data_IF_711415650463
#
_entry.id   IF_711415650463
#
_cell.length_a   1.000
_cell.length_b   1.000
_cell.length_c   1.000
_cell.angle_alpha   90.00
_cell.angle_beta   90.00
_cell.angle_gamma   90.00
#
_symmetry.space_group_name_H-M   'P 1'
#
loop_
_entity.id
_entity.type
_entity.pdbx_description
1 polymer ?
#
# COMPACT_ATOMS: atom_id res chain seq x y z
N UNK A 1 35.30 36.76 18.80
CA UNK A 1 34.86 35.41 18.24
C UNK A 1 34.46 35.51 16.74
N UNK A 2 35.12 35.07 15.63
CA UNK A 2 34.63 35.04 14.50
C UNK A 2 33.52 34.02 13.87
N UNK A 3 32.97 34.43 13.35
CA UNK A 3 31.99 33.10 12.96
C UNK A 3 32.50 32.63 11.75
N UNK A 4 32.15 31.09 11.92
CA UNK A 4 32.31 30.16 10.37
C UNK A 4 31.79 30.73 9.29
N UNK A 5 32.63 31.47 8.38
CA UNK A 5 32.40 31.62 7.01
C UNK A 5 31.97 30.61 6.37
N UNK A 6 30.68 30.91 6.58
CA UNK A 6 29.66 29.77 5.08
C UNK A 6 30.27 30.20 3.92
N UNK A 7 31.16 28.85 3.12
CA UNK A 7 31.15 28.44 2.18
C UNK A 7 30.36 28.69 1.14
N UNK A 8 30.27 29.64 0.20
CA UNK A 8 29.49 29.85 -0.71
C UNK A 8 29.33 28.89 -1.34
N UNK A 9 27.89 28.11 -1.44
CA UNK A 9 26.82 27.56 -2.57
C UNK A 9 26.95 28.22 -3.94
N UNK A 10 27.88 27.34 -4.68
CA UNK A 10 26.94 27.97 -6.01
C UNK A 10 26.13 27.94 -5.90
N UNK A 11 24.97 29.15 -6.67
CA UNK A 11 23.98 29.38 -6.57
C UNK A 11 23.75 28.14 -7.63
N UNK A 12 22.73 27.32 -6.67
CA UNK A 12 21.79 25.98 -7.44
C UNK A 12 21.30 26.32 -8.97
N UNK A 13 20.73 25.07 -9.85
CA UNK A 13 20.19 25.58 -10.98
C UNK A 13 18.58 25.41 -10.45
N UNK A 14 18.21 25.46 -10.89
CA UNK A 14 16.38 25.18 -10.50
C UNK A 14 16.21 23.87 -10.47
N UNK A 15 17.12 23.04 -10.91
CA UNK A 15 16.51 21.43 -11.17
C UNK A 15 17.57 20.93 -9.59
N UNK A 16 18.38 21.82 -8.92
CA UNK A 16 18.81 21.85 -7.91
C UNK A 16 18.43 22.16 -6.72
N UNK A 17 17.22 23.48 -6.30
CA UNK A 17 16.56 23.71 -5.67
C UNK A 17 15.02 22.72 -5.80
N UNK A 18 14.93 21.65 -6.66
CA UNK A 18 13.50 20.63 -6.95
C UNK A 18 14.71 19.06 -6.81
N UNK A 19 15.97 19.35 -5.87
CA UNK A 19 16.09 17.81 -5.35
C UNK A 19 15.09 16.82 -5.81
N UNK A 20 14.96 15.57 -6.06
CA UNK A 20 13.92 14.36 -6.55
C UNK A 20 13.65 14.31 -4.83
N UNK A 21 12.63 15.12 -4.18
CA UNK A 21 12.43 14.89 -3.21
C UNK A 21 11.96 13.66 -2.80
N UNK A 22 12.42 12.72 -2.11
CA UNK A 22 11.49 11.59 -1.27
C UNK A 22 9.96 12.71 -0.81
N UNK A 23 8.77 12.13 -1.67
CA UNK A 23 7.44 12.78 -1.46
C UNK A 23 7.46 13.59 -0.08
N UNK A 24 8.17 12.98 0.46
CA UNK A 24 7.83 13.33 2.47
C UNK A 24 8.72 14.48 2.63
N UNK A 25 10.23 15.51 1.59
CA UNK A 25 10.68 16.01 2.20
C UNK A 25 11.88 15.63 2.13
N UNK A 26 13.15 16.65 2.57
CA UNK A 26 14.62 16.53 2.11
C UNK A 26 15.23 14.95 3.52
N UNK A 27 15.87 14.57 3.23
CA UNK A 27 16.70 13.72 4.02
C UNK A 27 17.19 14.95 4.79
N UNK A 28 16.94 14.97 6.74
CA UNK A 28 17.64 15.25 7.28
C UNK A 28 19.33 14.87 7.40
N UNK A 29 19.71 13.86 7.48
CA UNK A 29 21.13 13.23 7.20
C UNK A 29 21.69 13.15 6.10
N UNK A 30 22.49 13.34 5.67
CA UNK A 30 23.62 12.53 4.54
C UNK A 30 24.07 11.31 5.36
N UNK A 31 23.88 10.53 4.56
CA UNK A 31 24.43 8.89 4.86
C UNK A 31 25.72 8.63 4.12
N UNK A 32 26.54 7.89 4.57
CA UNK A 32 27.93 7.72 3.75
C UNK A 32 27.70 6.87 2.02
N UNK A 33 26.22 6.54 1.84
CA UNK A 33 26.27 6.42 0.54
C UNK A 33 26.00 7.19 -0.30
N UNK A 34 25.29 8.05 0.04
CA UNK A 34 24.90 8.75 -0.39
C UNK A 34 25.74 10.48 -0.71
N UNK A 35 25.96 10.89 -2.14
CA UNK A 35 26.38 12.27 -2.36
C UNK A 35 25.63 13.39 -2.35
N UNK A 36 24.56 12.83 -2.30
CA UNK A 36 23.20 13.93 -2.60
C UNK A 36 23.23 14.40 -4.00
N UNK A 37 23.97 13.50 -5.19
CA UNK A 37 23.97 13.66 -6.63
C UNK A 37 22.92 12.77 -7.21
N UNK A 38 22.30 13.57 -8.41
CA UNK A 38 21.39 12.85 -9.08
C UNK A 38 22.30 11.67 -10.21
N UNK A 39 23.73 11.45 -10.09
CA UNK A 39 24.23 10.61 -10.69
C UNK A 39 23.81 8.85 -10.73
N UNK A 40 23.89 8.33 -11.53
CA UNK A 40 23.66 6.91 -12.00
C UNK A 40 25.06 6.44 -10.89
N UNK A 41 26.34 6.59 -11.04
CA UNK A 41 27.01 6.25 -10.11
C UNK A 41 26.58 6.28 -8.74
N UNK A 42 25.98 7.13 -7.88
CA UNK A 42 25.30 7.71 -7.01
C UNK A 42 23.95 6.95 -6.53
N UNK A 43 23.44 6.34 -7.63
CA UNK A 43 22.04 5.23 -7.64
C UNK A 43 22.34 4.09 -7.58
N UNK A 44 23.35 3.37 -8.23
CA UNK A 44 24.50 2.34 -7.91
C UNK A 44 24.87 2.04 -6.60
N UNK A 45 25.21 3.12 -6.14
CA UNK A 45 26.17 2.67 -4.06
C UNK A 45 24.63 2.79 -3.83
N UNK A 46 23.65 3.46 -3.63
CA UNK A 46 22.60 3.79 -2.73
C UNK A 46 22.08 2.12 -3.10
N UNK A 47 21.60 1.55 -4.05
CA UNK A 47 21.27 -0.01 -4.69
C UNK A 47 22.73 -0.93 -3.60
N UNK A 48 23.57 -1.00 -4.01
CA UNK A 48 24.27 -1.76 -3.04
C UNK A 48 24.43 -1.85 -1.47
N UNK A 49 23.98 -0.70 -0.80
CA UNK A 49 24.19 -0.58 0.52
C UNK A 49 22.42 -0.86 1.04
N UNK A 50 21.34 -0.58 0.04
CA UNK A 50 20.12 -1.33 0.34
C UNK A 50 20.69 -2.65 0.18
N UNK A 51 20.87 -3.46 -0.46
CA UNK A 51 21.09 -4.90 -0.56
C UNK A 51 22.13 -5.63 0.32
N UNK A 52 23.21 -4.29 1.01
CA UNK A 52 23.78 -5.15 2.36
C UNK A 52 22.72 -4.91 3.24
N UNK A 53 22.35 -3.60 3.36
CA UNK A 53 21.40 -3.52 4.62
C UNK A 53 20.05 -4.71 4.81
N UNK A 54 19.88 -4.81 3.66
CA UNK A 54 18.60 -5.96 3.47
C UNK A 54 18.83 -7.40 3.79
N UNK A 55 20.49 -7.24 3.43
CA UNK A 55 20.89 -8.60 3.73
C UNK A 55 21.44 -8.88 5.69
N UNK A 56 21.50 -7.74 6.29
CA UNK A 56 22.32 -7.68 7.35
C UNK A 56 20.93 -7.71 8.09
N UNK A 57 19.42 -7.84 7.64
CA UNK A 57 18.37 -7.65 8.54
C UNK A 57 17.73 -8.96 8.40
N UNK A 58 18.27 -9.84 7.28
CA UNK A 58 17.90 -11.07 7.04
C UNK A 58 16.57 -11.22 6.74
N UNK A 59 15.83 -10.19 5.61
CA UNK A 59 14.96 -10.16 4.80
C UNK A 59 14.98 -10.89 3.66
N UNK A 60 13.71 -11.10 3.19
CA UNK A 60 13.89 -12.08 1.74
C UNK A 60 13.07 -11.30 1.21
N UNK A 61 12.62 -10.42 1.28
CA UNK A 61 11.69 -9.65 -0.04
C UNK A 61 12.36 -8.38 0.24
N UNK A 62 12.45 -7.64 -0.64
CA UNK A 62 12.22 -5.99 -1.17
C UNK A 62 11.37 -5.49 -1.93
N UNK A 63 11.36 -3.73 -1.74
CA UNK A 63 9.99 -3.39 -2.83
C UNK A 63 11.03 -1.91 -2.98
N UNK A 64 10.75 -1.65 -4.57
CA UNK A 64 10.97 0.12 -4.78
C UNK A 64 9.63 0.65 -5.73
N UNK A 65 10.42 2.14 -5.75
CA UNK A 65 9.04 2.64 -6.40
C UNK A 65 9.89 3.21 -7.71
N UNK A 66 9.22 3.27 -9.15
CA UNK A 66 9.45 3.00 -10.20
C UNK A 66 10.92 4.69 -10.32
N UNK A 67 10.95 5.53 -9.17
CA UNK A 67 11.78 6.10 -9.67
C UNK A 67 12.78 6.46 -8.49
N UNK A 68 12.34 5.81 -7.97
CA UNK A 68 13.76 5.53 -6.65
C UNK A 68 15.20 4.89 -6.82
N UNK A 69 14.84 4.14 -7.73
CA UNK A 69 16.68 3.58 -8.12
C UNK A 69 17.24 3.57 -9.37
N UNK A 70 16.65 4.69 -9.99
CA UNK A 70 17.55 5.26 -11.01
C UNK A 70 17.04 7.09 -11.39
N UNK A 71 18.66 7.72 -11.54
CA UNK A 71 18.06 8.88 -12.20
C UNK A 71 17.06 9.24 -13.29
N UNK A 72 16.24 10.11 -13.57
CA UNK A 72 15.69 10.16 -14.56
C UNK A 72 16.92 11.25 -15.62
N UNK A 73 16.76 10.73 -16.99
CA UNK A 73 17.39 11.41 -18.12
C UNK A 73 16.53 13.03 -18.24
N UNK A 74 16.91 13.79 -19.14
CA UNK A 74 16.22 14.53 -20.38
C UNK A 74 15.14 14.18 -20.98
N UNK A 75 15.49 12.78 -21.45
CA UNK A 75 14.81 12.12 -22.49
C UNK A 75 13.65 10.81 -21.68
N UNK A 76 12.45 10.18 -21.86
CA UNK A 76 12.03 8.98 -21.42
C UNK A 76 13.28 7.93 -21.79
N UNK A 77 14.21 7.88 -23.34
CA UNK A 77 14.82 7.27 -23.86
C UNK A 77 16.18 7.00 -23.00
N UNK A 78 16.83 8.38 -22.32
CA UNK A 78 18.13 8.43 -21.43
C UNK A 78 17.10 7.94 -19.79
N UNK A 79 16.66 7.75 -19.46
CA UNK A 79 15.51 7.91 -18.27
C UNK A 79 15.40 6.14 -18.36
N UNK A 80 14.94 5.31 -19.07
CA UNK A 80 14.68 3.67 -19.53
C UNK A 80 16.39 3.34 -19.36
N UNK A 81 17.43 4.13 -20.18
CA UNK A 81 18.38 3.22 -20.49
C UNK A 81 19.70 3.47 -18.60
N UNK A 82 18.96 4.38 -17.98
CA UNK A 82 19.78 4.79 -16.72
C UNK A 82 18.72 3.81 -15.84
N UNK A 83 17.52 3.08 -16.00
CA UNK A 83 17.10 2.30 -15.12
C UNK A 83 17.41 1.10 -15.71
N UNK A 84 17.76 0.32 -16.94
CA UNK A 84 18.38 -0.88 -17.38
C UNK A 84 19.78 -1.02 -16.81
N UNK A 85 20.58 0.21 -16.88
CA UNK A 85 21.82 -0.30 -16.00
C UNK A 85 21.68 -0.60 -14.81
N UNK A 86 21.02 0.14 -14.05
CA UNK A 86 20.66 -0.29 -12.34
C UNK A 86 20.10 -1.71 -12.31
N UNK A 87 18.93 -1.77 -12.92
CA UNK A 87 18.08 -2.89 -13.04
C UNK A 87 19.53 -3.86 -13.32
N UNK A 88 20.36 -4.52 -14.39
CA UNK A 88 21.28 -5.13 -14.17
C UNK A 88 22.24 -5.11 -12.76
N UNK A 89 22.43 -4.23 -12.34
CA UNK A 89 23.21 -4.57 -11.30
C UNK A 89 22.09 -5.30 -9.76
N UNK A 90 20.73 -4.78 -9.90
CA UNK A 90 20.00 -5.28 -9.18
C UNK A 90 19.50 -7.21 -9.33
N UNK A 91 19.95 -7.07 -10.22
CA UNK A 91 19.55 -9.24 -11.00
C UNK A 91 20.87 -9.33 -10.48
N UNK A 92 22.29 -8.92 -10.58
CA UNK A 92 23.66 -9.74 -9.93
C UNK A 92 23.06 -9.17 -8.23
N UNK A 93 23.07 -8.61 -7.38
CA UNK A 93 22.90 -8.51 -6.26
C UNK A 93 21.64 -9.22 -5.58
N UNK A 94 20.39 -9.93 -6.18
CA UNK A 94 18.91 -10.53 -6.39
C UNK A 94 19.99 -12.02 -6.51
N UNK A 95 21.04 -12.35 -7.01
CA UNK A 95 21.11 -13.67 -8.13
C UNK A 95 22.22 -13.69 -6.19
N UNK A 96 23.40 -12.76 -6.08
CA UNK A 96 24.28 -13.07 -4.82
C UNK A 96 23.40 -13.55 -3.57
N UNK A 97 22.36 -12.30 -3.42
CA UNK A 97 21.69 -12.43 -2.06
C UNK A 97 20.71 -13.20 -1.98
N UNK A 98 19.88 -13.87 -2.97
CA UNK A 98 18.63 -14.35 -2.88
C UNK A 98 17.87 -13.73 -2.57
N UNK A 99 17.81 -12.62 -1.96
CA UNK A 99 16.71 -11.61 -2.07
C UNK A 99 15.50 -10.82 -3.54
N UNK A 100 14.48 -11.53 -3.34
CA UNK A 100 13.66 -10.84 -4.35
C UNK A 100 12.72 -9.97 -3.95
N UNK A 101 12.38 -9.44 -4.95
CA UNK A 101 11.35 -8.15 -5.08
C UNK A 101 9.81 -8.81 -5.15
N UNK A 102 9.50 -8.57 -4.08
CA UNK A 102 7.98 -8.32 -3.68
C UNK A 102 6.76 -7.40 -4.51
N UNK A 103 7.09 -6.57 -4.44
CA UNK A 103 6.47 -5.60 -5.91
C UNK A 103 7.51 -4.15 -6.15
N UNK A 104 7.02 -3.80 -7.24
CA UNK A 104 7.67 -2.39 -7.96
C UNK A 104 6.11 -1.85 -7.69
N UNK A 105 6.18 -0.51 -7.58
CA UNK A 105 4.57 0.84 -7.30
C UNK A 105 4.67 1.47 -8.52
N UNK A 106 4.20 1.68 -9.65
CA UNK A 106 3.85 2.92 -10.01
C UNK A 106 3.27 4.22 -9.02
N UNK A 107 3.93 5.14 -9.30
CA UNK A 107 3.79 6.18 -8.30
C UNK A 107 3.23 7.85 -9.06
N UNK A 108 2.53 7.14 -10.41
CA UNK A 108 3.03 8.66 -10.87
C UNK A 108 1.60 9.49 -11.10
N UNK A 109 0.71 8.46 -11.55
CA UNK A 109 -0.63 8.75 -11.48
C UNK A 109 -0.79 10.17 -12.90
N UNK A 110 -1.39 9.87 -13.66
CA UNK A 110 -1.46 10.66 -14.91
C UNK A 110 -2.48 10.15 -16.08
N UNK A 111 -3.16 9.01 -15.32
CA UNK A 111 -4.43 8.60 -16.48
C UNK A 111 -5.64 9.45 -16.38
N UNK A 112 -5.95 9.89 -15.18
CA UNK A 112 -7.53 10.88 -15.22
C UNK A 112 -6.70 12.30 -15.70
N UNK A 113 -5.65 12.71 -16.44
CA UNK A 113 -5.00 13.61 -16.77
C UNK A 113 -6.33 14.32 -17.98
N UNK A 114 -6.09 15.37 -17.58
CA UNK A 114 -6.97 16.40 -19.21
C UNK A 114 -6.11 16.35 -20.20
N UNK A 115 -5.15 15.95 -20.23
CA UNK A 115 -4.35 16.07 -21.14
C UNK A 115 -3.56 14.44 -21.60
N UNK A 116 -4.30 13.98 -22.70
CA UNK A 116 -4.01 13.02 -23.26
C UNK A 116 -2.07 12.79 -23.82
N UNK A 117 -1.59 13.53 -23.62
CA UNK A 117 -0.18 13.51 -23.90
C UNK A 117 0.73 13.08 -22.46
N UNK A 118 0.09 13.91 -21.31
CA UNK A 118 0.35 13.93 -20.05
C UNK A 118 -0.05 11.86 -19.88
N UNK A 119 -1.09 11.32 -20.09
CA UNK A 119 -1.25 10.29 -20.24
C UNK A 119 -0.58 8.87 -21.07
N UNK A 120 -0.58 9.95 -22.00
CA UNK A 120 0.38 8.78 -22.92
C UNK A 120 1.89 8.72 -22.18
N UNK A 121 2.21 9.52 -21.81
CA UNK A 121 3.99 9.54 -21.37
C UNK A 121 3.71 8.44 -20.06
N UNK A 122 2.88 8.85 -19.41
CA UNK A 122 2.71 8.00 -18.16
C UNK A 122 2.51 6.44 -18.43
N UNK A 123 1.32 6.10 -19.27
CA UNK A 123 1.20 5.20 -20.38
C UNK A 123 2.96 4.28 -21.00
N UNK A 124 3.73 5.09 -21.55
CA UNK A 124 5.04 4.35 -21.47
C UNK A 124 6.01 4.29 -20.33
N UNK A 125 5.75 5.11 -19.35
CA UNK A 125 6.61 4.86 -17.82
C UNK A 125 6.11 3.70 -17.20
N UNK A 126 4.81 3.29 -17.37
CA UNK A 126 4.15 1.92 -16.78
C UNK A 126 4.79 0.87 -17.74
N UNK A 127 5.10 0.86 -18.40
CA UNK A 127 5.17 -0.40 -19.93
C UNK A 127 6.35 -0.57 -19.51
N UNK A 128 7.80 0.03 -19.24
CA UNK A 128 8.89 -0.09 -18.60
C UNK A 128 8.72 -0.37 -17.24
N UNK A 129 8.09 0.06 -16.56
CA UNK A 129 7.90 -0.37 -14.75
C UNK A 129 7.68 -1.85 -14.77
N UNK A 130 6.44 -2.61 -16.07
CA UNK A 130 5.98 -3.98 -15.58
C UNK A 130 7.53 -4.95 -16.51
N UNK A 131 7.65 -4.46 -17.61
CA UNK A 131 9.15 -4.82 -18.03
C UNK A 131 10.30 -5.25 -16.91
N UNK A 132 10.49 -3.92 -16.43
CA UNK A 132 11.59 -4.51 -15.43
C UNK A 132 11.14 -5.04 -14.08
N UNK A 133 9.62 -5.25 -14.27
CA UNK A 133 8.71 -6.14 -12.56
C UNK A 133 8.98 -7.88 -13.00
N UNK A 134 8.76 -7.84 -14.48
CA UNK A 134 8.81 -9.26 -14.58
C UNK A 134 10.48 -9.60 -15.04
N UNK A 135 11.23 -8.39 -15.50
CA UNK A 135 12.58 -8.96 -15.74
C UNK A 135 12.94 -9.49 -14.19
N UNK A 136 12.82 -8.63 -13.23
CA UNK A 136 13.29 -8.88 -11.83
C UNK A 136 12.35 -9.81 -10.77
N UNK A 137 11.77 -10.76 -11.68
CA UNK A 137 10.68 -11.87 -11.21
C UNK A 137 9.56 -11.05 -9.98
N UNK A 138 9.38 -9.71 -9.86
CA UNK A 138 8.35 -9.27 -9.37
C UNK A 138 6.96 -10.42 -8.82
N UNK A 139 6.88 -10.90 -7.63
CA UNK A 139 5.51 -11.42 -6.80
C UNK A 139 3.99 -10.49 -7.08
N UNK A 140 4.77 -9.35 -7.19
CA UNK A 140 3.04 -8.52 -7.60
C UNK A 140 3.55 -7.18 -8.20
N UNK A 141 2.88 -6.39 -8.70
CA UNK A 141 2.70 -4.64 -9.30
C UNK A 141 1.81 -3.26 -8.53
N UNK A 142 2.05 -2.95 -7.62
CA UNK A 142 1.24 -1.85 -6.98
C UNK A 142 0.85 -0.55 -7.56
N UNK A 143 -0.24 -0.03 -8.13
CA UNK A 143 -0.36 1.20 -8.18
C UNK A 143 -1.25 1.82 -7.15
N UNK A 144 -0.06 3.26 -6.89
CA UNK A 144 -0.42 4.18 -6.50
C UNK A 144 -0.76 5.75 -6.94
N UNK A 145 -2.46 5.91 -6.89
CA UNK A 145 -2.56 6.74 -7.72
C UNK A 145 -2.07 8.14 -6.88
N UNK A 146 -1.80 8.61 -6.47
CA UNK A 146 -1.14 9.65 -5.59
C UNK A 146 -1.66 11.18 -5.83
N UNK A 147 -1.68 11.16 -7.53
CA UNK A 147 -2.36 12.03 -8.54
C UNK A 147 -3.28 11.95 -9.07
N UNK A 148 -4.31 11.08 -8.80
CA UNK A 148 -5.35 10.36 -9.52
C UNK A 148 -6.72 11.18 -8.83
N UNK A 149 -6.85 12.15 -8.80
CA UNK A 149 -8.00 12.96 -8.30
C UNK A 149 -8.31 14.60 -8.86
N UNK A 150 -9.14 15.22 -8.14
CA UNK A 150 -9.19 16.31 -8.35
C UNK A 150 -9.01 17.45 -6.88
N UNK A 151 -8.95 18.19 -7.55
CA UNK A 151 -9.21 19.68 -6.15
C UNK A 151 -10.62 20.02 -6.30
N UNK A 152 -11.14 20.47 -7.15
CA UNK A 152 -12.54 20.87 -7.03
C UNK A 152 -13.41 20.57 -8.27
N UNK A 153 -14.48 20.13 -8.48
CA UNK A 153 -15.38 20.33 -9.77
C UNK A 153 -15.40 21.39 -10.85
N UNK A 154 -15.18 22.12 -10.38
CA UNK A 154 -14.86 23.86 -11.25
C UNK A 154 -14.45 23.43 -12.87
N UNK A 155 -13.00 22.52 -12.60
CA UNK A 155 -12.93 21.89 -13.66
C UNK A 155 -12.17 20.38 -14.44
N UNK A 156 -13.05 19.65 -13.42
CA UNK A 156 -12.57 18.22 -13.42
C UNK A 156 -14.07 17.54 -14.10
N UNK A 157 -13.96 16.27 -14.94
CA UNK A 157 -15.02 15.87 -15.10
C UNK A 157 -14.50 14.31 -14.89
N UNK A 158 -15.08 14.33 -13.85
CA UNK A 158 -15.07 13.18 -13.07
C UNK A 158 -15.33 11.79 -13.79
N UNK A 159 -16.63 11.77 -14.24
CA UNK A 159 -16.82 10.52 -15.48
C UNK A 159 -15.94 10.29 -16.32
N UNK A 160 -15.03 11.27 -17.05
CA UNK A 160 -14.32 11.26 -18.12
C UNK A 160 -13.09 10.56 -17.34
N UNK A 161 -13.22 11.25 -16.52
CA UNK A 161 -11.10 10.86 -15.87
C UNK A 161 -11.63 9.36 -15.43
N UNK A 162 -12.64 8.89 -14.58
CA UNK A 162 -13.01 7.55 -14.39
C UNK A 162 -13.09 6.58 -15.60
N UNK A 163 -13.44 6.81 -16.26
CA UNK A 163 -13.12 6.53 -17.62
C UNK A 163 -11.75 6.00 -18.37
N UNK A 164 -11.44 7.54 -18.05
CA UNK A 164 -9.62 7.30 -18.78
C UNK A 164 -8.80 6.37 -17.77
N UNK A 165 -9.17 6.50 -16.27
CA UNK A 165 -8.11 5.54 -15.00
C UNK A 165 -8.70 3.91 -15.71
N UNK A 166 -9.81 3.83 -15.54
CA UNK A 166 -10.32 2.25 -16.22
C UNK A 166 -9.67 2.04 -17.59
N UNK A 167 -9.93 2.59 -18.76
CA UNK A 167 -8.92 2.30 -19.86
C UNK A 167 -7.46 2.20 -19.89
N UNK A 168 -6.97 3.10 -18.66
CA UNK A 168 -5.41 3.09 -18.28
C UNK A 168 -4.74 1.29 -17.67
N UNK A 169 -6.15 1.23 -16.56
CA UNK A 169 -5.85 -0.29 -16.09
C UNK A 169 -5.95 -1.43 -16.99
N UNK A 170 -7.10 -1.25 -18.02
CA UNK A 170 -7.32 -2.21 -19.18
C UNK A 170 -6.19 -2.19 -20.34
N UNK A 171 -5.30 -1.20 -20.00
CA UNK A 171 -3.84 -0.99 -21.02
C UNK A 171 -3.10 -1.70 -20.23
N UNK A 172 -2.68 -2.01 -19.11
CA UNK A 172 -1.97 -2.65 -18.19
C UNK A 172 -2.67 -4.08 -17.94
N UNK A 173 -3.55 -4.58 -17.99
CA UNK A 173 -3.95 -5.89 -17.95
C UNK A 173 -3.80 -6.13 -19.12
N UNK A 174 -3.86 -5.33 -20.23
CA UNK A 174 -3.61 -6.45 -21.39
C UNK A 174 -2.16 -6.58 -21.59
N UNK A 175 -1.13 -5.46 -21.41
CA UNK A 175 0.32 -5.54 -21.57
C UNK A 175 0.59 -6.61 -20.27
N UNK A 176 0.46 -6.79 -19.42
CA UNK A 176 0.60 -7.71 -18.75
C UNK A 176 0.42 -9.09 -18.80
N UNK A 177 -0.48 -9.58 -19.48
CA UNK A 177 -0.96 -10.65 -20.07
C UNK A 177 -0.02 -10.46 -22.02
N UNK A 178 0.28 -9.64 -22.56
CA UNK A 178 0.69 -9.65 -23.82
C UNK A 178 2.52 -10.15 -23.17
N UNK A 179 2.99 -9.47 -21.89
CA UNK A 179 4.54 -9.90 -21.76
C UNK A 179 4.70 -11.57 -21.10
N UNK A 180 3.40 -11.53 -20.25
CA UNK A 180 3.34 -13.03 -19.84
C UNK A 180 3.90 -12.70 -18.08
N UNK A 181 3.42 -11.36 -17.81
CA UNK A 181 3.59 -11.34 -16.21
C UNK A 181 2.82 -11.97 -15.65
N UNK A 182 3.60 -12.63 -14.20
CA UNK A 182 2.56 -14.00 -13.76
C UNK A 182 1.87 -12.62 -12.28
N UNK A 183 2.98 -12.01 -11.87
CA UNK A 183 2.49 -10.88 -10.82
C UNK A 183 0.90 -10.50 -10.06
N UNK A 184 0.51 -10.09 -9.42
CA UNK A 184 -0.82 -9.76 -9.06
C UNK A 184 -0.06 -8.40 -9.11
N UNK A 185 -1.50 -7.42 -9.79
CA UNK A 185 -1.75 -6.22 -9.86
C UNK A 185 -2.68 -5.74 -8.52
N UNK A 186 -1.93 -5.08 -7.64
CA UNK A 186 -2.04 -4.08 -6.45
C UNK A 186 -2.77 -2.79 -6.85
N UNK A 187 -4.01 -2.42 -6.31
CA UNK A 187 -3.89 -1.01 -5.98
C UNK A 187 -4.36 -0.51 -4.39
N UNK A 188 -3.24 0.03 -4.09
CA UNK A 188 -3.35 1.01 -2.81
C UNK A 188 -4.40 2.33 -3.13
N UNK A 189 -5.03 2.07 -2.07
CA UNK A 189 -5.76 3.03 -1.45
C UNK A 189 -5.48 4.48 -0.93
N UNK A 190 -5.83 5.65 -0.84
CA UNK A 190 -5.58 6.78 -0.49
C UNK A 190 -6.56 7.95 -0.09
N UNK A 191 -6.96 8.62 0.78
CA UNK A 191 -8.21 9.59 0.48
C UNK A 191 -7.76 10.81 -0.18
N UNK A 192 -6.67 11.37 0.13
CA UNK A 192 -6.45 12.61 -0.05
C UNK A 192 -4.77 12.45 -0.18
N UNK A 193 -3.85 13.77 -0.33
CA UNK A 193 -2.92 14.13 -0.61
C UNK A 193 -2.01 13.04 -1.70
N UNK A 194 -1.58 13.42 -2.88
CA UNK A 194 -1.23 15.30 -3.09
C UNK A 194 -2.41 16.00 -3.24
N UNK A 195 -3.51 15.11 -4.07
CA UNK A 195 -4.35 15.98 -4.27
C UNK A 195 -5.86 15.92 -3.43
N UNK A 196 -6.59 16.91 -3.29
CA UNK A 196 -7.86 17.10 -2.06
C UNK A 196 -8.31 16.19 -2.11
N UNK A 197 -8.92 15.19 -3.36
CA UNK A 197 -10.13 14.31 -3.55
C UNK A 197 -9.34 13.61 -4.64
N UNK A 198 -9.16 11.90 -3.91
CA UNK A 198 -8.66 11.08 -4.91
C UNK A 198 -9.60 9.94 -5.45
N UNK A 199 -9.47 9.60 -6.43
CA UNK A 199 -10.50 8.36 -7.15
C UNK A 199 -10.47 6.92 -6.23
N UNK A 200 -9.08 7.12 -6.13
CA UNK A 200 -9.05 5.78 -4.81
C UNK A 200 -9.30 5.97 -3.92
N UNK A 201 -10.29 6.42 -2.97
CA UNK A 201 -10.65 6.94 -1.82
C UNK A 201 -10.21 6.47 -0.59
N UNK A 202 -10.96 5.43 -0.98
CA UNK A 202 -10.66 3.74 0.27
C UNK A 202 -10.74 2.64 -0.54
N UNK A 203 -10.94 1.45 0.29
CA UNK A 203 -10.88 0.15 -0.41
C UNK A 203 -12.31 0.13 -0.93
N UNK A 204 -13.72 0.53 -0.23
CA UNK A 204 -14.76 0.13 -0.79
C UNK A 204 -14.92 1.09 -2.38
N UNK A 205 -14.50 2.68 -2.11
CA UNK A 205 -14.46 3.35 -3.57
C UNK A 205 -14.06 1.90 -4.53
N UNK A 206 -12.24 1.49 -4.06
CA UNK A 206 -11.91 1.24 -5.12
C UNK A 206 -12.30 -0.76 -5.74
N UNK A 207 -13.13 -0.93 -4.58
CA UNK A 207 -13.74 -1.95 -5.34
C UNK A 207 -14.64 -1.63 -6.06
N UNK A 208 -15.95 -0.99 -5.76
CA UNK A 208 -16.81 -0.32 -6.71
C UNK A 208 -15.70 0.20 -7.86
N UNK A 209 -15.23 1.08 -8.47
CA UNK A 209 -14.86 0.78 -9.49
C UNK A 209 -14.40 -0.06 -9.94
N UNK A 210 -13.55 -0.81 -9.47
CA UNK A 210 -13.20 -2.00 -10.39
C UNK A 210 -14.59 -3.35 -10.61
N UNK A 211 -15.38 -3.05 -9.86
CA UNK A 211 -16.93 -3.90 -10.57
C UNK A 211 -17.33 -3.10 -11.63
N UNK A 212 -17.43 -1.67 -11.68
CA UNK A 212 -17.97 -0.60 -12.42
C UNK A 212 -17.22 -1.03 -13.62
N UNK A 213 -16.05 -1.40 -13.84
CA UNK A 213 -15.34 -1.15 -15.18
C UNK A 213 -14.77 -2.64 -15.34
N UNK A 214 -15.43 -3.82 -14.70
CA UNK A 214 -14.72 -5.59 -15.21
C UNK A 214 -13.85 -5.74 -15.16
N UNK A 215 -12.91 -5.13 -13.98
CA UNK A 215 -11.67 -4.98 -12.93
C UNK A 215 -11.31 -6.03 -12.29
N UNK A 216 -12.28 -6.26 -11.75
CA UNK A 216 -12.39 -7.15 -10.27
C UNK A 216 -11.46 -8.12 -10.01
N UNK A 217 -11.83 -9.20 -11.28
CA UNK A 217 -10.34 -10.34 -11.08
C UNK A 217 -9.43 -9.85 -11.41
N UNK A 218 -8.70 -8.81 -11.83
CA UNK A 218 -7.87 -8.91 -12.65
C UNK A 218 -7.12 -7.55 -11.14
N UNK A 219 -7.38 -7.23 -10.25
CA UNK A 219 -6.76 -6.43 -9.06
C UNK A 219 -7.02 -6.75 -7.52
N UNK A 220 -5.68 -6.83 -6.91
CA UNK A 220 -6.33 -6.58 -5.89
C UNK A 220 -5.91 -5.48 -4.60
N UNK A 221 -5.93 -5.55 -3.33
CA UNK A 221 -5.43 -4.32 -2.51
C UNK A 221 -4.20 -4.57 -2.33
N UNK A 222 -3.54 -3.20 -1.96
CA UNK A 222 -2.50 -2.76 -0.64
C UNK A 222 -2.72 -2.43 0.06
N UNK A 223 -3.29 -2.50 1.35
CA UNK A 223 -3.60 -1.50 2.43
C UNK A 223 -2.35 -0.93 2.92
N UNK A 224 -2.55 0.49 3.29
CA UNK A 224 -2.31 1.52 3.45
C UNK A 224 -2.32 1.46 5.25
N UNK A 225 -2.45 1.29 6.35
CA UNK A 225 -3.08 1.96 7.31
C UNK A 225 -2.82 3.38 7.93
N UNK A 226 -1.70 3.95 7.31
CA UNK A 226 -2.29 5.58 7.45
C UNK A 226 -2.97 6.09 6.82
N UNK A 227 -2.99 5.50 5.69
CA UNK A 227 -4.11 5.84 4.46
C UNK A 227 -5.50 6.01 4.94
N UNK A 228 -5.73 4.37 5.36
CA UNK A 228 -7.30 4.54 6.06
C UNK A 228 -7.24 5.20 7.14
N UNK A 229 -6.67 5.81 7.91
CA UNK A 229 -7.28 6.53 8.85
C UNK A 229 -7.19 7.87 8.31
N UNK A 230 -6.30 8.50 7.41
CA UNK A 230 -7.10 9.36 6.28
C UNK A 230 -8.11 9.59 5.90
N UNK A 231 -8.58 8.51 5.62
CA UNK A 231 -10.29 8.15 5.19
C UNK A 231 -11.20 7.81 6.05
N UNK A 232 -10.93 7.95 7.35
CA UNK A 232 -11.44 7.43 8.66
C UNK A 232 -11.99 6.22 9.04
N UNK A 233 -11.69 5.34 8.48
CA UNK A 233 -11.51 3.56 8.75
C UNK A 233 -10.13 3.10 9.27
N UNK A 234 -10.47 2.51 10.61
CA UNK A 234 -9.24 2.19 11.52
C UNK A 234 -9.47 0.79 10.77
N UNK A 235 -10.09 0.06 10.22
CA UNK A 235 -10.08 -1.45 10.13
C UNK A 235 -10.03 -1.77 8.52
N UNK A 236 -9.09 -2.72 7.61
CA UNK A 236 -9.08 -1.96 6.34
C UNK A 236 -9.20 -3.52 5.94
N UNK A 237 -9.76 -4.47 6.57
CA UNK A 237 -10.66 -5.85 6.08
C UNK A 237 -11.82 -5.14 5.18
N UNK A 238 -11.96 -5.33 4.09
CA UNK A 238 -13.10 -5.47 3.55
C UNK A 238 -13.64 -6.59 3.01
N UNK A 239 -13.10 -7.29 3.57
CA UNK A 239 -13.59 -9.03 2.98
C UNK A 239 -12.80 -9.62 2.05
N UNK A 240 -12.35 -8.53 0.94
CA UNK A 240 -11.70 -8.96 -0.48
C UNK A 240 -10.18 -9.44 0.20
N UNK A 241 -9.82 -10.50 -0.31
CA UNK A 241 -8.28 -11.02 -0.15
C UNK A 241 -7.27 -9.63 -0.43
N UNK A 242 -6.52 -9.04 0.95
CA UNK A 242 -5.68 -8.35 0.68
C UNK A 242 -4.23 -8.87 0.80
N UNK A 243 -4.08 -8.34 -0.37
CA UNK A 243 -2.25 -9.32 -0.78
C UNK A 243 -1.07 -8.26 -0.37
N UNK A 244 -1.57 -7.02 0.13
CA UNK A 244 -0.31 -6.26 0.58
C UNK A 244 -0.78 -5.58 1.59
N UNK A 245 0.13 -4.98 2.66
CA UNK A 245 -0.39 -4.33 3.49
C UNK A 245 1.28 -3.58 3.83
N UNK A 246 0.77 -2.52 4.21
CA UNK A 246 2.42 -1.31 4.40
C UNK A 246 1.98 0.04 5.15
N UNK A 247 3.09 0.37 5.55
CA UNK A 247 2.89 1.80 6.13
C UNK A 247 4.02 2.79 5.96
N UNK A 248 3.56 3.95 6.08
CA UNK A 248 4.22 5.09 6.32
C UNK A 248 5.51 5.50 7.36
N UNK A 249 4.70 4.56 8.54
CA UNK A 249 5.95 4.60 10.03
C UNK A 249 5.87 2.93 10.46
N UNK A 250 7.11 3.06 11.01
CA UNK A 250 7.68 1.66 11.86
C UNK A 250 6.64 1.51 12.56
N UNK A 251 5.59 0.37 12.49
CA UNK A 251 4.59 0.12 13.55
C UNK A 251 5.00 -0.58 15.11
N UNK A 252 4.77 0.09 16.01
CA UNK A 252 5.34 0.00 17.01
C UNK A 252 4.21 -0.82 18.45
N UNK A 253 3.10 -0.42 17.58
CA UNK A 253 1.78 -0.44 18.49
C UNK A 253 1.76 -2.17 18.72
N UNK A 254 1.84 -2.96 19.37
CA UNK A 254 1.15 -4.14 19.55
C UNK A 254 -0.14 -4.96 19.10
N UNK A 255 -1.21 -4.26 19.73
CA UNK A 255 -2.39 -4.18 19.92
C UNK A 255 -2.72 -3.62 18.36
N UNK A 256 -2.55 -2.97 17.28
CA UNK A 256 -3.25 -2.68 15.83
C UNK A 256 -2.27 -3.53 15.40
N UNK A 257 -0.84 -4.06 15.27
CA UNK A 257 -0.66 -5.45 14.80
C UNK A 257 -1.02 -6.67 15.03
N UNK A 258 -1.15 -6.77 16.43
CA UNK A 258 -2.53 -8.07 16.69
C UNK A 258 -3.52 -7.86 15.86
N UNK A 259 -4.47 -6.90 15.31
CA UNK A 259 -5.40 -7.06 14.80
C UNK A 259 -5.33 -7.15 13.11
N UNK A 260 -4.24 -6.47 13.04
CA UNK A 260 -4.15 -6.65 11.14
C UNK A 260 -3.29 -8.44 10.92
N UNK A 261 -2.44 -9.03 12.14
CA UNK A 261 -2.27 -10.24 11.94
C UNK A 261 -3.54 -11.26 12.11
N UNK A 262 -4.44 -10.67 12.75
CA UNK A 262 -5.84 -11.64 12.98
C UNK A 262 -6.75 -11.54 11.43
N UNK A 263 -6.42 -10.30 11.03
CA UNK A 263 -7.51 -10.22 9.82
C UNK A 263 -6.74 -11.21 8.72
N UNK A 264 -5.25 -10.76 8.37
CA UNK A 264 -4.40 -12.05 7.72
C UNK A 264 -4.63 -13.40 7.86
N UNK A 265 -4.79 -13.42 8.89
CA UNK A 265 -5.06 -15.13 9.39
C UNK A 265 -6.20 -15.38 9.34
N UNK A 266 -7.60 -14.88 9.27
CA UNK A 266 -8.74 -15.29 9.20
C UNK A 266 -8.91 -15.53 7.49
N UNK A 267 -8.77 -14.23 7.05
CA UNK A 267 -8.55 -14.49 5.65
C UNK A 267 -7.98 -15.69 4.67
N UNK A 268 -6.88 -16.37 5.24
CA UNK A 268 -6.20 -17.35 4.88
C UNK A 268 -4.31 -16.86 4.36
N UNK A 269 -4.37 -15.71 4.96
CA UNK A 269 -2.54 -15.25 4.43
C UNK A 269 -2.53 -14.39 3.77
N UNK A 270 -1.97 -13.60 2.85
CA UNK A 270 -1.93 -12.81 2.22
C UNK A 270 -0.64 -13.37 0.69
N UNK A 271 -0.18 -14.18 1.24
CA UNK A 271 0.46 -15.17 -0.14
C UNK A 271 -0.04 -14.96 -1.99
N UNK A 272 0.38 -14.46 -2.22
CA UNK A 272 1.81 -13.90 -3.16
C UNK A 272 2.29 -12.53 -2.63
N UNK A 273 1.42 -12.34 -1.81
CA UNK A 273 1.65 -10.68 -1.17
C UNK A 273 2.55 -10.94 0.53
N UNK A 274 2.44 -9.66 0.89
CA UNK A 274 3.36 -9.23 2.49
C UNK A 274 3.54 -8.11 2.55
N UNK A 275 4.21 -8.14 3.92
CA UNK A 275 3.89 -7.10 4.63
C UNK A 275 5.07 -5.91 4.06
N UNK A 276 5.14 -4.68 4.12
CA UNK A 276 6.40 -3.74 3.90
C UNK A 276 5.85 -2.92 4.74
N UNK A 277 7.41 -2.15 4.86
CA UNK A 277 7.88 -0.92 5.48
C UNK A 277 7.94 0.35 4.92
N UNK A 278 6.92 1.05 3.94
CA UNK A 278 7.30 1.96 3.33
C UNK A 278 7.60 3.03 4.27
N UNK A 279 8.39 2.81 4.91
CA UNK A 279 8.94 4.16 6.57
C UNK A 279 9.75 4.82 6.74
N UNK A 280 9.84 5.42 7.02
CA UNK A 280 11.81 6.37 7.64
C UNK A 280 11.47 6.19 9.06
N UNK A 281 12.75 6.19 9.68
CA UNK A 281 13.17 6.71 11.06
C UNK A 281 12.25 8.03 10.99
N UNK A 282 12.17 8.28 12.48
CA UNK A 282 11.43 9.53 12.86
C UNK A 282 12.51 11.10 12.70
N UNK A 283 12.23 12.04 12.94
CA UNK A 283 13.39 12.81 12.27
C UNK A 283 14.58 12.82 13.73
N UNK A 284 14.32 12.94 14.94
CA UNK A 284 14.85 12.85 16.31
C UNK A 284 15.94 11.70 15.71
N UNK A 285 15.72 10.61 15.46
CA UNK A 285 16.27 9.45 15.48
C UNK A 285 17.50 9.62 13.98
N UNK A 286 18.70 9.52 14.85
CA UNK A 286 19.68 10.37 13.48
C UNK A 286 20.99 9.74 13.32
N UNK A 287 21.05 8.45 14.21
CA UNK A 287 21.83 7.50 14.31
C UNK A 287 22.09 6.71 13.07
N UNK A 288 22.72 5.48 12.42
CA UNK A 288 22.96 4.90 11.77
C UNK A 288 22.20 3.36 12.14
N UNK A 289 22.28 3.29 13.18
CA UNK A 289 21.91 2.22 14.14
C UNK A 289 20.44 2.29 14.21
N UNK A 290 19.84 3.39 14.32
CA UNK A 290 18.54 3.73 14.20
C UNK A 290 17.48 2.94 13.47
N UNK A 291 18.06 3.14 11.94
CA UNK A 291 17.74 2.58 11.09
C UNK A 291 17.43 0.82 11.34
N UNK A 292 18.41 0.04 11.69
CA UNK A 292 18.21 -1.18 12.32
C UNK A 292 17.26 -1.02 13.28
N UNK A 293 17.17 -0.30 13.90
CA UNK A 293 16.37 -0.70 15.30
C UNK A 293 15.20 -0.71 15.18
N UNK A 294 14.59 0.27 14.28
CA UNK A 294 13.26 0.94 13.95
C UNK A 294 12.81 -0.44 12.68
N UNK A 295 13.35 -0.82 12.09
CA UNK A 295 13.03 -2.16 10.93
C UNK A 295 12.88 -3.36 11.94
N UNK A 296 14.08 -3.38 12.73
CA UNK A 296 13.91 -4.83 14.08
C UNK A 296 12.39 -4.61 14.89
N UNK A 297 12.09 -3.10 15.44
CA UNK A 297 11.32 -2.68 16.64
C UNK A 297 9.87 -3.68 15.61
N UNK A 298 9.94 -3.08 14.03
CA UNK A 298 8.75 -3.38 13.62
C UNK A 298 8.44 -4.75 13.26
N UNK A 299 9.72 -5.58 13.03
CA UNK A 299 9.11 -6.53 12.70
C UNK A 299 8.92 -7.47 13.90
N UNK A 300 9.67 -7.30 15.65
CA UNK A 300 9.20 -7.83 16.62
C UNK A 300 7.72 -7.09 16.50
N UNK A 301 7.39 -6.44 16.70
CA UNK A 301 6.01 -5.74 17.08
C UNK A 301 5.00 -7.05 15.74
N UNK A 302 5.12 -6.94 14.59
CA UNK A 302 4.47 -7.84 13.96
C UNK A 302 4.84 -9.47 14.54
N UNK A 303 5.72 -9.65 14.57
CA UNK A 303 5.83 -10.91 15.49
C UNK A 303 5.15 -11.40 16.66
N UNK A 304 5.17 -10.59 17.44
CA UNK A 304 4.44 -10.72 18.76
C UNK A 304 2.82 -10.66 18.04
N UNK A 305 2.81 -10.03 17.79
CA UNK A 305 0.88 -9.60 16.79
C UNK A 305 0.80 -10.62 16.14
N UNK A 306 1.41 -11.51 15.21
CA UNK A 306 0.91 -12.38 15.05
C UNK A 306 0.78 -13.85 15.79
N UNK A 307 1.87 -14.13 16.95
CA UNK A 307 1.44 -14.70 18.33
C UNK A 307 0.11 -14.48 19.10
N UNK A 308 -0.07 -13.37 19.60
CA UNK A 308 -1.15 -12.80 19.93
C UNK A 308 -2.03 -13.07 19.19
N UNK A 309 -2.69 -12.76 18.01
CA UNK A 309 -4.12 -13.03 17.11
C UNK A 309 -3.74 -14.66 16.93
N UNK A 310 -2.46 -15.23 16.72
CA UNK A 310 -3.10 -16.95 16.81
C UNK A 310 -3.53 -17.27 18.27
N UNK A 311 -3.35 -16.47 19.01
CA UNK A 311 -3.72 -17.16 20.49
C UNK A 311 -5.29 -17.33 20.18
N UNK A 312 -5.54 -15.40 20.12
CA UNK A 312 -7.00 -14.95 20.07
C UNK A 312 -7.64 -15.71 19.31
N UNK A 313 -7.15 -15.98 18.57
CA UNK A 313 -8.29 -17.49 17.49
C UNK A 313 -8.73 -18.64 17.80
N UNK A 314 -7.05 -19.04 18.43
CA UNK A 314 -7.25 -20.42 19.00
C UNK A 314 -8.24 -20.48 20.73
N UNK A 315 -8.14 -19.33 21.26
CA UNK A 315 -9.35 -19.22 22.08
C UNK A 315 -10.76 -19.42 21.80
N UNK A 316 -10.81 -18.58 20.96
CA UNK A 316 -11.74 -18.38 20.03
C UNK A 316 -13.09 -17.51 20.68
N UNK A 317 -12.56 -16.96 21.46
CA UNK A 317 -13.73 -16.09 22.41
C UNK A 317 -14.61 -15.40 21.39
N UNK A 318 -13.62 -14.27 20.70
CA UNK A 318 -14.49 -13.60 19.43
C UNK A 318 -15.16 -14.19 18.77
N UNK A 319 -15.01 -15.25 18.04
CA UNK A 319 -15.85 -15.83 17.25
C UNK A 319 -16.90 -16.27 17.61
N UNK A 320 -16.96 -16.76 19.12
CA UNK A 320 -18.14 -17.85 20.15
C UNK A 320 -19.07 -16.21 20.26
N UNK A 321 -18.42 -15.33 20.28
CA UNK A 321 -19.53 -14.00 20.71
C UNK A 321 -20.11 -13.79 19.96
N UNK A 322 -19.28 -13.57 18.33
CA UNK A 322 -19.58 -13.10 16.96
C UNK A 322 -21.20 -13.90 16.53
N UNK A 323 -20.94 -15.41 17.08
CA UNK A 323 -21.77 -16.52 16.25
C UNK A 323 -22.88 -16.91 17.17
N UNK A 324 -23.14 -15.91 18.73
CA UNK A 324 -23.86 -15.50 19.62
C UNK A 324 -24.76 -14.11 18.96
N UNK A 325 -24.07 -13.38 18.81
CA UNK A 325 -24.29 -12.09 18.55
C UNK A 325 -25.23 -12.55 17.21
N UNK A 326 -24.79 -13.25 16.18
CA UNK A 326 -25.72 -12.79 14.89
C UNK A 326 -26.69 -14.12 14.59
N UNK A 327 -26.74 -14.62 16.12
CA UNK A 327 -27.49 -16.57 15.85
C UNK A 327 -28.58 -16.21 15.79
N UNK A 328 -29.90 -15.22 15.63
CA UNK A 328 -31.16 -14.88 15.55
C UNK A 328 -31.24 -14.97 13.95
N UNK A 329 -29.85 -15.07 13.07
CA UNK A 329 -30.19 -14.54 11.44
C UNK A 329 -30.12 -16.21 11.08
N UNK A 330 -29.70 -17.17 11.63
CA UNK A 330 -29.90 -18.58 11.78
C UNK A 330 -31.04 -19.37 11.48
N UNK A 331 -32.01 -18.51 11.65
CA UNK A 331 -33.49 -19.30 11.89
C UNK A 331 -34.63 -18.07 11.81
N UNK A 332 -36.14 -18.88 11.39
CA UNK A 332 -36.96 -18.05 11.79
C UNK A 332 -36.94 -17.22 10.21
N UNK A 333 -37.46 -15.97 10.92
CA UNK A 333 -37.15 -14.71 9.93
C UNK A 333 -36.13 -14.22 9.51
N UNK A 334 -34.58 -14.67 10.54
CA UNK A 334 -33.52 -14.22 10.56
C UNK A 334 -32.96 -14.57 9.54
N UNK A 335 -33.00 -16.26 8.85
CA UNK A 335 -32.80 -16.77 7.79
C UNK A 335 -33.62 -16.29 6.61
N UNK A 336 -34.60 -16.11 6.61
CA UNK A 336 -35.94 -15.28 5.45
C UNK A 336 -35.41 -14.28 5.03
N UNK A 337 -34.86 -13.21 5.90
CA UNK A 337 -34.84 -12.25 5.34
C UNK A 337 -33.15 -12.07 4.46
N UNK A 338 -32.11 -12.80 5.30
CA UNK A 338 -30.91 -13.32 4.61
C UNK A 338 -31.03 -13.76 3.64
N UNK A 339 -31.82 -15.04 3.16
CA UNK A 339 -32.12 -15.65 2.10
C UNK A 339 -32.77 -14.68 0.81
N UNK A 340 -33.43 -13.30 1.08
CA UNK A 340 -33.50 -13.03 0.26
C UNK A 340 -35.38 -13.13 0.25
N UNK A 341 -35.76 -14.47 1.18
CA UNK A 341 -37.07 -14.85 0.59
C UNK A 341 -38.25 -13.86 1.56
N UNK A 342 -37.89 -13.64 2.37
CA UNK A 342 -38.69 -12.91 3.42
C UNK A 342 -39.08 -11.44 2.79
N UNK A 343 -40.26 -10.97 2.68
CA UNK A 343 -41.34 -9.55 2.52
C UNK A 343 -40.81 -8.53 3.70
N UNK A 344 -41.94 -7.72 3.32
CA UNK A 344 -41.42 -6.52 4.07
C UNK A 344 -42.95 -6.69 4.77
N UNK A 345 -43.91 -7.59 4.45
CA UNK A 345 -45.41 -7.69 4.64
C UNK A 345 -45.04 -9.15 5.98
N UNK A 346 -43.87 -9.73 5.51
CA UNK A 346 -43.59 -11.04 6.49
C UNK A 346 -42.78 -10.22 7.78
N UNK A 347 -42.06 -9.44 7.86
CA UNK A 347 -41.68 -8.46 8.65
C UNK A 347 -42.51 -7.83 9.79
N UNK A 348 -43.51 -6.62 9.07
CA UNK A 348 -44.53 -6.17 9.63
C UNK A 348 -45.38 -7.83 10.60
N UNK A 349 -45.96 -8.56 10.16
CA UNK A 349 -46.57 -10.04 10.87
C UNK A 349 -45.68 -10.32 11.78
N UNK A 350 -44.60 -10.57 11.59
CA UNK A 350 -43.00 -11.41 12.59
C UNK A 350 -44.11 -10.07 13.82
N UNK A 351 -43.89 -9.14 13.85
CA UNK A 351 -43.42 -8.11 14.76
C UNK A 351 -45.02 -7.69 15.35
N UNK A 352 -46.08 -8.26 14.34
CA UNK A 352 -47.22 -8.06 15.33
C UNK A 352 -47.94 -9.25 16.16
N UNK A 353 -47.34 -10.42 15.84
CA UNK A 353 -47.11 -11.85 17.05
C UNK A 353 -46.26 -11.75 17.72
N UNK A 354 -45.20 -10.96 17.13
CA UNK A 354 -44.04 -11.22 18.77
C UNK A 354 -43.92 -10.00 19.39
N UNK A 355 -44.40 -8.89 19.15
CA UNK A 355 -44.26 -7.76 20.12
C UNK A 355 -42.75 -7.19 19.30
N UNK A 356 -42.44 -5.96 20.19
CA UNK A 356 -40.93 -5.37 20.27
C UNK A 356 -40.05 -6.17 20.77
N UNK A 357 -39.00 -5.71 19.65
CA UNK A 357 -37.71 -6.58 19.97
C UNK A 357 -36.80 -6.05 21.35
N UNK A 358 -36.51 -6.61 22.08
CA UNK A 358 -35.59 -6.36 23.23
C UNK A 358 -34.12 -5.85 22.63
N UNK A 359 -33.49 -4.90 22.68
CA UNK A 359 -31.83 -4.71 22.34
C UNK A 359 -31.41 -5.34 23.27
N UNK A 360 -30.29 -5.74 22.44
CA UNK A 360 -29.25 -6.51 22.76
C UNK A 360 -28.34 -5.62 22.73
N UNK A 361 -27.24 -5.59 23.81
CA UNK A 361 -26.24 -4.95 24.48
C UNK A 361 -24.78 -5.08 23.14
N UNK A 362 -24.05 -4.50 22.53
CA UNK A 362 -22.85 -4.89 22.10
C UNK A 362 -21.84 -5.23 22.37
N UNK A 363 -21.76 -5.06 23.85
CA UNK A 363 -20.73 -5.06 24.75
C UNK A 363 -19.20 -4.78 24.52
N UNK A 364 -19.17 -3.57 23.82
CA UNK A 364 -18.30 -3.16 22.82
C UNK A 364 -16.67 -3.14 24.06
N UNK A 365 -17.01 -2.15 25.11
CA UNK A 365 -16.00 -2.20 26.17
C UNK A 365 -15.44 -3.44 26.76
N UNK A 366 -16.24 -4.41 26.60
CA UNK A 366 -16.08 -5.81 27.02
C UNK A 366 -15.02 -6.69 26.45
N UNK A 367 -15.01 -6.41 24.91
CA UNK A 367 -14.22 -7.01 23.61
C UNK A 367 -13.03 -6.40 23.86
N UNK A 368 -12.85 -4.87 23.83
CA UNK A 368 -11.81 -4.24 24.36
C UNK A 368 -10.89 -4.57 25.06
N UNK A 369 -11.45 -5.02 26.43
CA UNK A 369 -10.52 -5.60 27.54
C UNK A 369 -10.25 -6.89 27.44
N UNK A 370 -10.95 -7.58 26.86
CA UNK A 370 -11.06 -9.19 26.14
C UNK A 370 -9.36 -9.00 25.33
N UNK A 371 -9.87 -8.18 24.62
CA UNK A 371 -8.15 -7.76 23.46
C UNK A 371 -6.77 -7.22 24.68
N UNK A 372 -6.99 -6.87 25.58
CA UNK A 372 -6.16 -5.92 26.47
C UNK A 372 -5.38 -7.60 26.82
N UNK A 373 -5.85 -8.25 27.20
CA UNK A 373 -5.16 -9.67 27.79
C UNK A 373 -4.30 -10.14 27.01
N UNK A 374 -4.58 -10.23 25.94
CA UNK A 374 -3.49 -11.35 24.64
C UNK A 374 -2.02 -9.75 24.33
N UNK A 375 -2.60 -8.64 24.59
CA UNK A 375 -1.59 -7.62 23.88
C UNK A 375 -0.36 -7.14 25.26
#
# INVERSE_FOLDING_TARGET
>A
MSSPTKKARNNPTEEEYFPRLDPFGEATITRPWDDGSQSLSNAKRRIRAAFEFFSKLGVKYWTFHDRDIAPEGETLAETNKNLDEVVTLIEELQKKTGIKLLWATYMNGAATSSNAHVTAYAGAQLKKGLEIAKRLGAENFVFWGGREGYQSLLNADVKSELDHLAAFFKMAVAFKKKIGFKGVFLIEPKAKEPTRHQYDFDAQTVMAFLHNYDLFDEFKLNIEPNHTMLAGSIDANTGSPDLGWDTDQFPMDVRNTTLVMKAVIEQGGIAPGGLNFDAKVRRESTALEDMFIAHIGAMDTFARGLQNASQLITDGILKKALQQRYKSWSSGIGSKIASGEATLEDCESYIKKHGNPTPESARQEHFESVLNFYV
#
